data_IF_458181835305
#
_entry.id   IF_458181835305
#
_cell.length_a   1.000
_cell.length_b   1.000
_cell.length_c   1.000
_cell.angle_alpha   90.00
_cell.angle_beta   90.00
_cell.angle_gamma   90.00
#
_symmetry.space_group_name_H-M   'P 1'
#
loop_
_entity.id
_entity.type
_entity.pdbx_description
1 polymer ?
#
# COMPACT_ATOMS: atom_id res chain seq x y z
N UNK A 1 26.32 -9.24 -6.34
CA UNK A 1 25.17 -9.16 -6.29
C UNK A 1 24.60 -10.62 -7.00
N UNK A 2 24.27 -10.82 -8.02
CA UNK A 2 23.69 -11.86 -8.71
C UNK A 2 24.30 -13.18 -8.21
N UNK A 3 25.49 -13.37 -8.40
CA UNK A 3 25.97 -14.52 -7.99
C UNK A 3 25.92 -15.14 -7.04
N UNK A 4 26.26 -14.08 -5.79
CA UNK A 4 25.52 -14.63 -4.49
C UNK A 4 24.07 -15.02 -4.49
N UNK A 5 23.47 -14.21 -4.83
CA UNK A 5 21.57 -14.45 -4.87
C UNK A 5 21.66 -15.57 -5.44
N UNK A 6 22.17 -16.22 -6.57
CA UNK A 6 22.48 -17.80 -7.19
C UNK A 6 22.69 -18.77 -6.25
N UNK A 7 23.92 -18.52 -5.66
CA UNK A 7 24.43 -19.47 -4.98
C UNK A 7 23.75 -19.33 -3.32
N UNK A 8 23.18 -18.77 -2.84
CA UNK A 8 22.20 -18.50 -1.95
C UNK A 8 20.74 -19.51 -1.82
N UNK A 9 20.54 -19.46 -3.54
CA UNK A 9 19.01 -20.05 -3.95
C UNK A 9 19.68 -21.44 -4.13
N UNK A 10 20.29 -21.95 -4.46
CA UNK A 10 20.85 -23.30 -5.44
C UNK A 10 21.12 -23.99 -3.48
N UNK A 11 21.69 -23.47 -2.48
CA UNK A 11 22.12 -24.09 -1.53
C UNK A 11 20.81 -24.29 -0.45
N UNK A 12 19.76 -24.08 -1.09
CA UNK A 12 17.97 -24.79 -0.73
C UNK A 12 17.83 -25.91 -1.40
N UNK A 13 18.31 -26.57 -2.37
CA UNK A 13 18.36 -27.95 -3.06
C UNK A 13 18.61 -28.70 -1.99
N UNK A 14 18.78 -28.61 -0.70
CA UNK A 14 19.57 -29.60 0.61
C UNK A 14 18.03 -30.52 0.64
N UNK A 15 18.22 -32.08 0.39
CA UNK A 15 17.52 -32.65 0.67
C UNK A 15 16.87 -33.48 2.14
N UNK A 16 17.62 -32.39 3.17
CA UNK A 16 16.41 -32.38 4.48
C UNK A 16 15.50 -31.83 4.58
N UNK A 17 13.77 -31.60 4.04
CA UNK A 17 13.19 -30.98 3.68
C UNK A 17 12.01 -31.55 4.66
N UNK A 18 11.52 -30.52 5.74
CA UNK A 18 10.36 -30.94 5.86
C UNK A 18 8.77 -30.50 5.37
N UNK A 19 9.20 -29.88 4.28
CA UNK A 19 7.86 -28.90 3.84
C UNK A 19 8.01 -27.92 4.52
N UNK A 20 9.27 -27.12 4.54
CA UNK A 20 9.11 -25.36 5.70
C UNK A 20 9.41 -24.67 4.06
N UNK A 21 9.35 -23.40 4.79
CA UNK A 21 9.57 -22.53 3.72
C UNK A 21 10.93 -22.08 4.03
N UNK A 22 12.11 -21.77 3.00
CA UNK A 22 13.33 -21.32 2.82
C UNK A 22 13.09 -19.47 2.89
N UNK A 23 13.61 -19.11 4.09
CA UNK A 23 13.78 -17.78 4.66
C UNK A 23 15.00 -17.26 4.40
N UNK A 24 15.15 -16.56 3.48
CA UNK A 24 16.70 -15.70 3.04
C UNK A 24 16.86 -14.96 3.37
N UNK A 25 17.67 -14.00 4.09
CA UNK A 25 18.16 -12.53 4.09
C UNK A 25 19.50 -12.14 3.23
N UNK A 26 19.16 -11.08 2.79
CA UNK A 26 20.27 -10.52 2.06
C UNK A 26 20.27 -9.25 1.84
N UNK A 27 21.66 -9.00 2.74
CA UNK A 27 22.14 -7.66 2.55
C UNK A 27 22.50 -7.39 1.71
N UNK A 28 22.84 -5.69 1.66
CA UNK A 28 23.98 -5.20 0.85
C UNK A 28 23.71 -3.79 0.94
N UNK A 29 24.61 -3.00 0.83
CA UNK A 29 24.99 -1.67 0.74
C UNK A 29 25.26 -1.03 -0.52
N UNK A 30 25.34 -1.78 -1.22
CA UNK A 30 25.36 -0.99 -2.87
C UNK A 30 24.65 -1.52 -3.76
N UNK A 31 25.11 -0.67 -5.17
CA UNK A 31 24.88 -1.57 -6.07
C UNK A 31 25.39 -2.83 -6.97
N UNK A 32 24.57 -3.27 -7.73
CA UNK A 32 25.98 -4.60 -8.53
C UNK A 32 26.78 -3.71 -9.29
N UNK A 33 28.26 -3.97 -8.69
CA UNK A 33 29.28 -3.87 -9.62
C UNK A 33 29.78 -4.88 -10.60
N UNK A 34 29.82 -5.66 -10.25
CA UNK A 34 30.94 -7.26 -10.45
C UNK A 34 29.51 -8.27 -11.30
N UNK A 35 30.15 -8.83 -12.53
CA UNK A 35 29.49 -9.83 -13.26
C UNK A 35 28.12 -9.41 -13.95
N UNK A 36 27.28 -10.08 -13.51
CA UNK A 36 25.78 -9.16 -14.07
C UNK A 36 25.17 -7.64 -13.03
N UNK A 37 24.65 -6.60 -14.35
CA UNK A 37 24.83 -5.46 -13.66
C UNK A 37 23.20 -5.14 -13.61
N UNK A 38 22.59 -5.50 -14.65
CA UNK A 38 21.51 -5.22 -15.20
C UNK A 38 20.49 -5.68 -14.31
N UNK A 39 19.61 -4.89 -13.44
CA UNK A 39 18.89 -5.31 -12.39
C UNK A 39 17.66 -6.65 -12.98
N UNK A 40 16.82 -6.07 -13.68
CA UNK A 40 16.30 -6.65 -14.91
C UNK A 40 16.49 -8.07 -14.86
N UNK A 41 17.45 -8.56 -15.46
CA UNK A 41 18.71 -9.99 -15.90
C UNK A 41 18.55 -10.64 -14.21
N UNK A 42 19.09 -9.57 -13.22
CA UNK A 42 19.56 -10.20 -11.36
C UNK A 42 17.97 -10.72 -11.61
N UNK A 43 16.50 -10.19 -11.76
CA UNK A 43 15.42 -10.34 -11.04
C UNK A 43 15.66 -12.39 -11.86
N UNK A 44 15.29 -11.57 -13.19
CA UNK A 44 15.16 -13.35 -13.96
C UNK A 44 16.25 -14.48 -13.67
N UNK A 45 17.55 -14.22 -13.22
CA UNK A 45 18.14 -14.94 -13.04
C UNK A 45 17.81 -15.84 -11.86
N UNK A 46 17.15 -15.17 -10.79
CA UNK A 46 17.13 -15.20 -9.45
C UNK A 46 15.81 -16.25 -9.54
N UNK A 47 14.76 -15.68 -10.19
CA UNK A 47 13.33 -16.52 -10.45
C UNK A 47 14.23 -17.74 -11.68
N UNK A 48 14.61 -17.88 -12.35
CA UNK A 48 15.59 -18.98 -12.85
C UNK A 48 15.75 -20.12 -12.27
N UNK A 49 16.51 -20.00 -11.16
CA UNK A 49 16.93 -20.57 -10.17
C UNK A 49 16.57 -20.86 -8.64
N UNK A 50 15.38 -20.80 -8.73
CA UNK A 50 14.53 -21.65 -7.22
C UNK A 50 15.02 -22.81 -7.00
N UNK A 51 14.68 -22.81 -5.71
CA UNK A 51 15.11 -24.42 -5.81
C UNK A 51 13.39 -25.18 -6.04
N UNK A 52 13.77 -26.48 -6.71
CA UNK A 52 12.74 -26.98 -7.02
C UNK A 52 11.72 -28.11 -5.88
N UNK A 53 12.01 -28.37 -4.76
CA UNK A 53 11.41 -28.74 -3.68
C UNK A 53 10.99 -27.55 -2.50
N UNK A 54 11.28 -26.36 -2.68
CA UNK A 54 11.12 -25.58 -1.61
C UNK A 54 10.25 -23.93 -2.31
N UNK A 55 9.72 -23.37 -1.37
CA UNK A 55 9.40 -21.85 -1.74
C UNK A 55 10.14 -21.33 -0.83
N UNK A 56 11.49 -20.56 -1.62
CA UNK A 56 11.99 -19.36 -0.84
C UNK A 56 11.19 -17.98 -0.22
N UNK A 57 11.64 -17.43 0.46
CA UNK A 57 11.09 -16.63 1.26
C UNK A 57 12.21 -15.11 1.04
N UNK A 58 12.62 -14.64 0.42
CA UNK A 58 13.42 -13.20 0.30
C UNK A 58 13.42 -12.06 0.71
N UNK A 59 13.73 -11.89 2.16
CA UNK A 59 14.06 -10.59 2.77
C UNK A 59 15.33 -9.67 2.22
N UNK A 60 14.90 -8.67 1.71
CA UNK A 60 15.81 -7.74 1.48
C UNK A 60 16.19 -6.37 1.78
N UNK A 61 18.01 -6.52 2.52
CA UNK A 61 18.27 -5.39 3.55
C UNK A 61 19.08 -4.48 2.62
N UNK A 62 18.64 -3.03 2.31
CA UNK A 62 19.71 -2.31 1.80
C UNK A 62 20.07 -1.29 3.16
N UNK A 63 21.61 -1.11 3.14
CA UNK A 63 22.06 -0.34 4.42
C UNK A 63 22.74 0.90 3.37
N UNK A 64 21.99 2.04 3.74
CA UNK A 64 22.14 3.65 3.72
C UNK A 64 21.71 3.87 2.13
N UNK A 65 22.22 4.33 1.16
CA UNK A 65 21.66 5.20 -0.19
C UNK A 65 22.27 4.70 -1.27
N UNK A 66 23.42 3.94 -1.22
CA UNK A 66 24.15 3.85 -2.32
C UNK A 66 23.32 2.36 -3.07
N UNK A 67 21.91 1.72 -2.81
CA UNK A 67 21.59 0.42 -3.04
C UNK A 67 20.58 0.31 -4.53
N UNK A 68 20.49 -0.37 -4.93
CA UNK A 68 19.22 -0.09 -6.39
C UNK A 68 18.42 -0.92 -5.42
N UNK A 69 17.20 0.14 -5.11
CA UNK A 69 15.95 0.22 -4.64
C UNK A 69 14.52 -0.46 -5.30
N UNK A 70 15.14 -0.52 -6.94
CA UNK A 70 14.46 -1.48 -7.93
C UNK A 70 14.32 -3.31 -7.63
N UNK A 71 15.69 -3.04 -7.54
CA UNK A 71 15.88 -4.30 -7.78
C UNK A 71 15.46 -4.90 -6.15
N UNK A 72 15.93 -5.01 -5.30
CA UNK A 72 15.77 -4.94 -3.81
C UNK A 72 14.45 -5.23 -3.54
N UNK A 73 13.75 -4.32 -3.99
CA UNK A 73 12.22 -4.30 -3.95
C UNK A 73 11.67 -5.32 -4.85
N UNK A 74 11.65 -5.33 -6.11
CA UNK A 74 11.25 -6.10 -6.82
C UNK A 74 11.73 -8.15 -6.59
N UNK A 75 12.84 -8.15 -6.41
CA UNK A 75 13.13 -8.98 -5.48
C UNK A 75 12.50 -9.92 -4.28
N UNK A 76 12.41 -8.91 -3.35
CA UNK A 76 12.00 -9.62 -2.20
C UNK A 76 10.09 -9.81 -2.72
N UNK A 77 9.61 -9.08 -3.24
CA UNK A 77 8.13 -9.19 -3.70
C UNK A 77 7.99 -10.32 -4.57
N UNK A 78 8.51 -10.66 -5.55
CA UNK A 78 8.64 -11.59 -6.81
C UNK A 78 8.39 -12.89 -5.95
N UNK A 79 9.30 -13.17 -4.55
CA UNK A 79 10.08 -13.84 -4.06
C UNK A 79 9.59 -13.92 -2.06
N UNK A 80 8.50 -13.19 -2.52
CA UNK A 80 6.85 -13.21 -1.04
C UNK A 80 8.17 -12.67 0.57
N UNK A 81 8.66 -11.96 0.37
CA UNK A 81 9.67 -11.53 1.26
C UNK A 81 9.17 -9.99 1.32
N UNK A 82 9.94 -9.63 2.13
CA UNK A 82 10.01 -7.45 2.31
C UNK A 82 11.49 -7.41 1.94
N UNK A 83 11.06 -5.98 1.58
CA UNK A 83 12.56 -5.06 1.57
C UNK A 83 12.48 -4.02 2.90
N UNK A 84 13.57 -3.82 3.81
CA UNK A 84 13.82 -3.02 4.35
C UNK A 84 15.15 -1.95 4.69
N UNK A 85 15.37 -0.76 4.52
CA UNK A 85 15.83 0.14 4.75
C UNK A 85 16.65 0.44 5.67
N UNK A 86 17.59 0.36 5.92
CA UNK A 86 18.45 1.29 7.17
C UNK A 86 19.44 2.58 6.62
N UNK A 87 19.09 3.28 6.76
CA UNK A 87 19.94 4.59 6.84
C UNK A 87 21.01 4.96 7.86
N UNK A 88 22.19 5.74 6.62
CA UNK A 88 23.29 5.67 7.84
C UNK A 88 23.33 6.43 9.05
N UNK A 89 22.25 6.83 9.42
CA UNK A 89 22.15 7.12 10.80
C UNK A 89 21.26 6.39 11.92
N UNK A 90 20.65 5.41 11.25
CA UNK A 90 19.88 3.88 11.94
C UNK A 90 20.36 3.40 12.30
N UNK A 91 20.58 2.42 13.71
CA UNK A 91 20.78 1.04 14.26
C UNK A 91 20.54 -0.15 13.05
N UNK A 92 21.65 -0.51 12.42
CA UNK A 92 21.29 -1.92 11.36
C UNK A 92 21.19 -3.15 12.62
N UNK A 93 21.60 -2.85 13.25
CA UNK A 93 21.75 -3.86 14.87
C UNK A 93 20.13 -4.27 15.24
N UNK A 94 19.35 -2.98 15.55
CA UNK A 94 18.22 -3.01 15.95
C UNK A 94 16.98 -3.63 14.75
N UNK A 95 17.40 -2.96 13.61
CA UNK A 95 16.50 -3.79 12.50
C UNK A 95 16.19 -4.70 12.13
N UNK A 96 17.81 -5.45 11.97
CA UNK A 96 17.75 -6.81 11.98
C UNK A 96 17.37 -7.35 13.06
N UNK A 97 17.64 -7.38 14.32
CA UNK A 97 16.87 -7.79 15.26
C UNK A 97 15.29 -8.02 15.31
N UNK A 98 14.64 -6.81 15.23
CA UNK A 98 13.41 -6.74 14.77
C UNK A 98 12.78 -7.72 13.90
N UNK A 99 14.01 -7.72 13.07
CA UNK A 99 13.05 -8.83 11.52
C UNK A 99 13.35 -10.16 12.28
N UNK A 100 14.57 -10.22 12.65
CA UNK A 100 14.48 -11.77 13.35
C UNK A 100 13.20 -12.08 14.02
N UNK A 101 13.45 -11.66 15.05
CA UNK A 101 11.96 -11.46 16.13
C UNK A 101 10.69 -11.56 15.53
N UNK A 102 10.77 -10.68 14.14
CA UNK A 102 9.01 -11.47 13.47
C UNK A 102 9.32 -12.65 13.09
N UNK A 103 10.17 -12.91 12.16
CA UNK A 103 10.31 -13.79 11.02
C UNK A 103 10.60 -15.57 11.67
N UNK A 104 11.07 -15.03 12.76
CA UNK A 104 11.66 -16.71 13.42
C UNK A 104 10.17 -17.16 13.94
N UNK A 105 9.29 -17.24 13.67
CA UNK A 105 8.59 -18.08 14.25
C UNK A 105 7.43 -17.63 13.13
N UNK A 106 7.27 -18.51 12.13
CA UNK A 106 6.13 -18.62 10.65
C UNK A 106 5.15 -19.39 11.33
N UNK A 107 4.20 -18.70 11.31
CA UNK A 107 2.79 -19.52 11.94
C UNK A 107 2.16 -20.15 10.79
N UNK A 108 2.02 -19.42 9.73
CA UNK A 108 1.17 -19.97 8.82
C UNK A 108 2.09 -19.46 7.56
N UNK A 109 2.61 -20.29 6.24
CA UNK A 109 3.19 -20.12 5.24
C UNK A 109 1.68 -20.41 4.33
N UNK A 110 2.53 -19.91 2.83
CA UNK A 110 1.70 -20.22 1.54
C UNK A 110 0.17 -19.64 1.64
N UNK A 111 -0.39 -18.88 2.46
CA UNK A 111 -1.79 -18.29 2.78
C UNK A 111 -2.46 -18.26 1.10
N UNK A 112 -3.61 -18.57 0.92
CA UNK A 112 -4.87 -18.23 0.44
C UNK A 112 -6.34 -18.31 1.30
N UNK A 113 -7.04 -17.52 0.60
CA UNK A 113 -8.08 -17.42 0.92
C UNK A 113 -8.94 -17.13 -0.26
N UNK A 114 -10.07 -17.76 -0.11
CA UNK A 114 -11.03 -18.44 -0.74
C UNK A 114 -12.43 -18.40 -0.16
N UNK A 115 -13.48 -17.92 -0.71
CA UNK A 115 -14.69 -16.92 -0.60
C UNK A 115 -15.76 -17.99 -0.87
N UNK A 116 -15.47 -19.20 -1.29
CA UNK A 116 -16.26 -19.82 -2.21
C UNK A 116 -17.15 -19.44 -3.71
N UNK A 117 -17.80 -20.31 -4.27
CA UNK A 117 -18.15 -20.55 -5.41
C UNK A 117 -19.03 -18.98 -6.01
N UNK A 118 -20.03 -19.03 -5.18
CA UNK A 118 -21.26 -17.72 -5.34
C UNK A 118 -20.63 -16.06 -4.77
N UNK A 119 -18.92 -16.11 -4.13
CA UNK A 119 -18.64 -14.83 -3.92
C UNK A 119 -18.00 -14.32 -5.07
N UNK A 120 -17.89 -13.55 -5.49
CA UNK A 120 -16.83 -13.05 -6.79
C UNK A 120 -16.36 -11.61 -6.39
N UNK A 121 -14.87 -12.39 -5.51
CA UNK A 121 -13.89 -11.29 -4.66
C UNK A 121 -12.71 -11.58 -5.80
N UNK A 122 -12.46 -10.10 -6.26
CA UNK A 122 -11.28 -9.40 -7.19
C UNK A 122 -10.46 -8.55 -6.63
N UNK A 123 -9.21 -8.49 -6.48
CA UNK A 123 -8.69 -7.24 -6.14
C UNK A 123 -7.76 -7.20 -5.29
N UNK A 124 -8.06 -8.47 -4.70
CA UNK A 124 -7.11 -8.55 -2.88
C UNK A 124 -5.83 -8.17 -2.70
N UNK A 125 -5.84 -7.38 -1.86
CA UNK A 125 -4.04 -7.17 -1.41
C UNK A 125 -3.89 -7.22 0.23
N UNK A 126 -2.73 -7.61 0.96
CA UNK A 126 -1.75 -7.45 -0.10
C UNK A 126 -1.37 -8.78 -1.23
N UNK A 127 -0.89 -8.40 -2.67
CA UNK A 127 -0.59 -9.18 -3.31
C UNK A 127 0.99 -9.41 -3.99
N UNK A 128 1.66 -10.50 -3.95
CA UNK A 128 1.02 -12.01 -3.02
C UNK A 128 0.63 -11.89 -2.08
N UNK A 129 0.03 -13.08 -0.97
CA UNK A 129 -0.57 -12.87 0.34
C UNK A 129 1.15 -13.48 0.81
N UNK A 130 1.74 -12.58 1.87
CA UNK A 130 2.70 -12.79 2.74
C UNK A 130 2.42 -14.05 3.46
N UNK A 131 3.39 -14.54 4.06
CA UNK A 131 3.08 -15.47 5.69
C UNK A 131 3.00 -15.04 6.27
N UNK A 132 2.47 -15.36 7.20
CA UNK A 132 1.79 -15.03 8.99
C UNK A 132 2.61 -15.00 9.95
N UNK A 133 3.09 -14.62 10.87
CA UNK A 133 3.88 -14.86 11.28
C UNK A 133 3.27 -14.68 12.79
N UNK A 134 4.16 -14.96 14.08
CA UNK A 134 3.45 -14.71 15.02
C UNK A 134 3.86 -13.91 15.82
N UNK A 135 2.49 -13.22 16.60
CA UNK A 135 2.23 -11.66 17.00
C UNK A 135 1.76 -10.54 15.92
N UNK A 136 2.09 -10.98 14.53
CA UNK A 136 1.57 -10.50 13.25
C UNK A 136 0.10 -10.53 13.07
N UNK A 137 -0.32 -9.24 12.50
CA UNK A 137 -2.13 -9.57 11.93
C UNK A 137 -1.82 -9.17 10.45
N UNK A 138 -2.57 -9.88 9.93
CA UNK A 138 -3.04 -9.98 8.30
C UNK A 138 -3.92 -9.41 8.00
N UNK A 139 -4.13 -8.02 7.33
CA UNK A 139 -5.35 -7.65 7.24
C UNK A 139 -5.36 -7.81 5.36
N UNK A 140 -6.10 -8.27 5.08
CA UNK A 140 -6.63 -8.20 3.57
C UNK A 140 -7.77 -7.98 3.25
N UNK A 141 -7.54 -6.75 2.02
CA UNK A 141 -8.81 -5.68 1.76
C UNK A 141 -9.14 -6.37 0.32
N UNK A 142 -10.18 -6.64 -0.57
CA UNK A 142 -10.46 -6.93 -1.60
C UNK A 142 -11.78 -6.21 -2.32
N UNK A 143 -12.15 -6.43 -3.19
CA UNK A 143 -13.40 -6.19 -3.53
C UNK A 143 -14.47 -6.47 -4.30
N UNK A 144 -15.69 -7.25 -3.91
CA UNK A 144 -16.84 -8.21 -4.47
C UNK A 144 -17.78 -7.05 -5.27
N UNK A 145 -18.74 -7.97 -6.16
CA UNK A 145 -19.48 -7.54 -7.07
C UNK A 145 -21.11 -7.55 -6.48
N UNK A 146 -21.29 -8.57 -5.83
CA UNK A 146 -22.48 -9.02 -5.25
C UNK A 146 -22.75 -9.30 -4.08
N UNK A 147 -23.91 -8.75 -3.30
CA UNK A 147 -23.63 -8.80 -1.28
C UNK A 147 -24.43 -10.67 -1.55
N UNK A 148 -24.61 -11.19 0.01
CA UNK A 148 -25.15 -12.50 0.19
C UNK A 148 -24.04 -13.25 1.25
N UNK A 149 -24.36 -14.29 1.45
CA UNK A 149 -23.75 -15.57 2.44
C UNK A 149 -22.58 -15.23 1.60
N UNK A 150 -21.30 -15.49 2.52
CA UNK A 150 -20.62 -15.79 2.05
C UNK A 150 -19.72 -17.25 3.20
N UNK A 151 -18.67 -17.83 2.84
CA UNK A 151 -18.07 -18.81 3.28
C UNK A 151 -16.72 -18.47 3.11
N UNK A 152 -16.07 -17.97 4.10
CA UNK A 152 -14.31 -17.42 3.65
C UNK A 152 -13.80 -18.66 4.62
N UNK A 153 -12.71 -19.42 3.62
CA UNK A 153 -11.94 -20.15 3.76
C UNK A 153 -10.87 -19.93 3.68
N UNK A 154 -9.86 -19.60 4.87
CA UNK A 154 -8.53 -19.17 5.03
C UNK A 154 -7.61 -21.04 5.18
N UNK A 155 -6.55 -20.77 3.99
CA UNK A 155 -5.88 -22.08 4.08
C UNK A 155 -3.83 -21.44 3.86
N UNK A 156 -3.43 -22.09 4.51
CA UNK A 156 -2.02 -22.09 4.58
C UNK A 156 -0.94 -23.36 5.09
N UNK A 157 -0.01 -23.81 4.91
CA UNK A 157 0.99 -24.56 5.27
C UNK A 157 1.91 -24.44 6.80
N UNK A 158 1.22 -25.75 8.04
CA UNK A 158 2.55 -25.55 8.88
C UNK A 158 3.45 -26.77 9.18
N UNK A 159 4.20 -26.68 9.22
CA UNK A 159 5.71 -27.94 9.33
C UNK A 159 5.32 -28.55 8.32
N UNK A 160 4.73 -28.52 6.93
CA UNK A 160 4.29 -28.84 5.31
C UNK A 160 3.10 -29.74 5.64
N UNK A 161 2.17 -29.54 6.36
CA UNK A 161 0.89 -29.73 6.64
C UNK A 161 0.12 -28.72 6.45
N UNK A 162 -0.88 -28.61 5.57
CA UNK A 162 -2.02 -28.02 4.97
C UNK A 162 -2.80 -27.87 6.07
N UNK A 163 -3.18 -26.57 6.70
CA UNK A 163 -4.27 -26.53 7.92
C UNK A 163 -5.40 -25.47 7.03
N UNK A 164 -6.64 -26.05 6.95
CA UNK A 164 -7.90 -24.89 6.56
C UNK A 164 -8.46 -24.29 7.82
N UNK A 165 -8.88 -23.09 7.97
CA UNK A 165 -10.17 -22.34 9.06
C UNK A 165 -11.16 -21.97 8.18
N UNK A 166 -12.22 -22.53 7.83
CA UNK A 166 -13.47 -22.21 7.62
C UNK A 166 -14.17 -21.03 8.85
N UNK A 167 -14.58 -20.36 8.07
CA UNK A 167 -15.02 -18.88 8.76
C UNK A 167 -16.66 -18.95 8.01
N UNK A 168 -17.51 -19.96 8.63
CA UNK A 168 -18.81 -19.79 8.11
C UNK A 168 -19.53 -18.70 8.10
N UNK A 169 -21.13 -18.49 7.81
CA UNK A 169 -21.78 -17.67 8.04
C UNK A 169 -21.71 -16.07 8.45
N UNK A 170 -20.64 -15.47 7.14
CA UNK A 170 -20.59 -14.86 6.43
C UNK A 170 -21.66 -13.81 5.61
N UNK A 171 -21.17 -12.52 5.53
CA UNK A 171 -22.40 -11.92 4.52
C UNK A 171 -21.82 -10.38 3.97
N UNK A 172 -21.51 -10.10 3.09
CA UNK A 172 -21.19 -8.98 2.23
C UNK A 172 -22.73 -8.55 1.64
N UNK A 173 -22.78 -7.27 3.28
CA UNK A 173 -23.62 -5.93 2.60
C UNK A 173 -23.75 -5.86 0.91
N UNK A 174 -24.74 -5.33 0.21
CA UNK A 174 -25.10 -5.18 -1.01
C UNK A 174 -24.69 -3.86 -1.66
N UNK A 175 -24.54 -2.75 -0.79
CA UNK A 175 -24.28 -1.57 -0.94
C UNK A 175 -23.96 -1.12 0.89
N UNK A 176 -22.74 0.35 0.76
CA UNK A 176 -22.65 0.37 1.90
C UNK A 176 -21.35 -0.12 2.38
N UNK A 177 -21.63 -0.06 3.72
CA UNK A 177 -20.44 -0.23 4.74
C UNK A 177 -19.61 0.96 5.51
N UNK A 178 -18.38 1.35 5.99
CA UNK A 178 -17.44 2.10 6.20
C UNK A 178 -16.28 2.62 5.30
N UNK A 179 -16.58 3.93 5.15
CA UNK A 179 -16.31 4.63 4.06
C UNK A 179 -14.52 4.77 4.12
N UNK A 180 -14.03 3.95 5.03
CA UNK A 180 -12.38 3.86 5.55
C UNK A 180 -12.11 2.01 4.85
N UNK A 181 -12.95 1.72 4.66
CA UNK A 181 -12.60 0.23 3.85
C UNK A 181 -12.13 0.57 2.58
N UNK A 182 -12.97 0.93 1.67
CA UNK A 182 -13.05 1.52 0.40
C UNK A 182 -11.38 2.16 0.18
N UNK A 183 -11.10 3.06 1.25
CA UNK A 183 -10.61 4.16 0.86
C UNK A 183 -8.73 3.18 1.33
N UNK A 184 -8.95 2.12 2.09
CA UNK A 184 -7.95 1.00 2.64
C UNK A 184 -7.45 0.53 1.70
N UNK A 185 -8.85 0.05 0.99
CA UNK A 185 -8.45 -0.78 -0.70
C UNK A 185 -7.65 -0.19 -1.70
N UNK A 186 -8.71 1.08 -1.63
CA UNK A 186 -7.61 2.10 -3.13
C UNK A 186 -6.20 2.37 -2.62
N UNK A 187 -6.01 2.74 -1.44
CA UNK A 187 -4.84 2.87 -0.71
C UNK A 187 -3.44 1.71 -1.58
N UNK A 188 -4.36 0.54 -0.88
CA UNK A 188 -3.27 -0.95 -1.16
C UNK A 188 -3.59 -0.96 -3.05
N UNK A 189 -4.07 -0.96 -3.33
CA UNK A 189 -4.28 -0.80 -4.84
C UNK A 189 -3.21 0.18 -5.48
N UNK A 190 -3.40 1.51 -5.05
CA UNK A 190 -2.30 2.78 -5.71
C UNK A 190 -0.63 1.84 -5.09
N UNK A 191 -0.75 1.49 -4.13
CA UNK A 191 0.35 1.29 -3.57
C UNK A 191 1.18 0.00 -4.47
N UNK A 192 0.47 -1.23 -4.90
CA UNK A 192 0.42 -2.11 -5.70
C UNK A 192 0.52 -1.65 -7.43
N UNK A 193 -0.21 -0.73 -7.86
CA UNK A 193 -0.12 -0.17 -9.00
C UNK A 193 1.03 0.59 -9.29
N UNK A 194 1.88 1.48 -8.30
CA UNK A 194 2.88 2.65 -8.58
C UNK A 194 4.06 1.28 -8.32
N UNK A 195 4.02 -0.15 -7.69
CA UNK A 195 5.20 -0.64 -7.59
C UNK A 195 5.19 -1.20 -9.02
N UNK A 196 4.20 -1.60 -9.73
CA UNK A 196 4.29 -2.41 -11.08
C UNK A 196 4.79 -1.29 -11.94
N UNK A 197 4.14 0.16 -12.13
CA UNK A 197 4.74 1.08 -12.91
C UNK A 197 6.20 1.22 -13.01
N UNK A 198 7.17 1.19 -11.38
CA UNK A 198 7.88 1.36 -11.30
C UNK A 198 9.43 0.10 -11.88
N UNK A 199 8.16 -1.21 -11.97
CA UNK A 199 9.06 -2.77 -12.31
C UNK A 199 9.38 -2.71 -13.80
N UNK A 200 7.87 -2.35 -14.49
CA UNK A 200 7.52 -2.46 -16.13
C UNK A 200 7.71 -0.75 -17.22
N UNK A 201 7.43 0.02 -16.21
CA UNK A 201 7.08 1.64 -16.67
C UNK A 201 5.86 1.66 -16.91
N UNK A 202 5.73 3.55 -16.88
CA UNK A 202 4.41 4.01 -16.79
C UNK A 202 3.64 3.66 -17.80
N UNK A 203 3.06 2.56 -18.04
CA UNK A 203 1.99 2.40 -18.89
C UNK A 203 0.65 2.74 -19.02
N UNK A 204 0.43 3.92 -19.81
CA UNK A 204 -0.87 4.84 -19.96
C UNK A 204 -1.95 3.84 -18.89
N UNK A 205 -2.40 2.62 -18.78
CA UNK A 205 -3.40 2.32 -18.29
C UNK A 205 -3.15 1.96 -16.96
N UNK A 206 -1.63 1.77 -16.47
CA UNK A 206 -1.38 1.66 -14.87
C UNK A 206 -1.44 3.18 -14.37
N UNK A 207 -0.91 4.22 -15.33
CA UNK A 207 -1.03 5.53 -14.69
C UNK A 207 -2.59 6.15 -14.81
N UNK A 208 -3.41 5.52 -15.83
CA UNK A 208 -4.96 6.07 -15.63
C UNK A 208 -5.67 5.73 -14.42
N UNK A 209 -5.46 3.99 -13.99
CA UNK A 209 -6.16 3.33 -13.21
C UNK A 209 -5.71 4.15 -11.52
N UNK A 210 -4.11 4.36 -11.56
CA UNK A 210 -3.87 5.21 -10.33
C UNK A 210 -4.23 6.72 -9.97
N UNK A 211 -4.54 7.75 -11.74
CA UNK A 211 -5.28 8.86 -11.82
C UNK A 211 -6.49 8.37 -11.30
N UNK A 212 -7.59 7.63 -11.58
CA UNK A 212 -8.52 7.27 -11.31
C UNK A 212 -8.73 6.89 -9.64
N UNK A 213 -8.53 5.92 -8.71
CA UNK A 213 -7.84 5.63 -8.11
C UNK A 213 -8.00 7.10 -6.87
N UNK A 214 -6.72 7.80 -7.18
CA UNK A 214 -6.22 9.18 -6.59
C UNK A 214 -7.87 10.19 -6.38
N UNK A 215 -8.20 10.38 -7.86
CA UNK A 215 -9.18 11.31 -7.97
C UNK A 215 -10.45 10.89 -6.97
N UNK A 216 -10.85 9.63 -6.98
CA UNK A 216 -12.14 9.23 -6.81
C UNK A 216 -11.92 8.87 -4.65
N UNK A 217 -10.97 8.40 -4.64
CA UNK A 217 -10.44 8.04 -2.77
C UNK A 217 -10.26 8.86 -2.23
N UNK A 218 -9.77 10.73 -3.01
CA UNK A 218 -8.86 11.87 -2.63
C UNK A 218 -7.56 11.49 -2.07
N UNK A 219 -6.73 10.23 -2.35
CA UNK A 219 -5.64 9.89 -2.46
C UNK A 219 -4.30 10.28 -3.46
N UNK A 220 -3.22 11.39 -2.49
CA UNK A 220 -2.30 11.91 -3.06
C UNK A 220 -1.47 10.51 -3.64
N UNK A 221 -1.10 10.79 -5.16
CA UNK A 221 -0.21 9.96 -5.86
C UNK A 221 0.52 10.72 -6.70
N UNK A 222 1.76 10.27 -7.11
CA UNK A 222 2.41 11.13 -8.12
C UNK A 222 1.84 11.55 -9.70
N UNK A 223 0.98 10.68 -9.69
CA UNK A 223 0.05 11.12 -11.06
C UNK A 223 -0.69 12.50 -10.93
N UNK A 224 -1.54 12.78 -10.00
CA UNK A 224 -2.06 13.25 -9.47
C UNK A 224 -1.95 14.40 -8.16
N UNK A 225 -2.26 15.70 -8.80
CA UNK A 225 -2.12 16.80 -7.37
C UNK A 225 -3.37 17.83 -7.47
N UNK A 226 -3.98 17.77 -6.16
CA UNK A 226 -4.86 18.96 -5.59
C UNK A 226 -4.77 20.05 -6.06
N UNK A 227 -4.64 20.74 -6.69
CA UNK A 227 -4.88 22.32 -6.54
C UNK A 227 -6.12 22.93 -6.08
N UNK A 228 -6.21 23.32 -5.05
CA UNK A 228 -7.38 23.92 -4.44
C UNK A 228 -7.45 26.05 -5.24
N UNK A 229 -8.18 26.47 -6.29
CA UNK A 229 -8.40 27.54 -6.42
C UNK A 229 -9.48 28.01 -5.96
N UNK A 230 -9.34 29.18 -5.28
CA UNK A 230 -10.74 30.19 -5.48
C UNK A 230 -10.85 31.09 -6.57
N UNK A 231 -11.77 31.39 -7.16
CA UNK A 231 -12.03 32.76 -7.82
C UNK A 231 -12.46 33.79 -6.99
N UNK A 232 -12.40 34.19 -5.66
CA UNK A 232 -12.55 35.03 -4.95
C UNK A 232 -12.13 35.15 -4.02
N UNK A 233 -10.76 35.04 -3.68
CA UNK A 233 -9.73 35.91 -2.31
C UNK A 233 -10.46 37.39 -2.39
N UNK A 234 -11.29 38.05 -2.31
CA UNK A 234 -11.56 39.33 -2.18
C UNK A 234 -11.85 39.10 -0.11
N UNK A 235 -10.65 39.70 0.32
CA UNK A 235 -10.91 39.77 1.54
C UNK A 235 -12.36 40.08 2.26
N UNK A 236 -12.36 39.10 2.61
CA UNK A 236 -13.70 39.50 3.70
C UNK A 236 -13.22 39.61 5.16
N UNK A 237 -14.23 40.30 5.75
CA UNK A 237 -13.81 41.31 7.32
C UNK A 237 -13.54 40.38 7.97
N UNK A 238 -12.26 40.13 8.74
CA UNK A 238 -11.82 39.23 10.00
C UNK A 238 -12.90 38.47 10.82
N UNK A 239 -14.06 37.62 10.51
CA UNK A 239 -14.70 37.06 11.47
C UNK A 239 -14.76 35.80 11.88
N UNK A 240 -14.11 34.96 10.59
CA UNK A 240 -13.86 33.60 11.02
C UNK A 240 -12.45 33.18 10.38
N UNK A 241 -11.13 33.65 11.43
CA UNK A 241 -9.71 33.22 10.86
C UNK A 241 -9.62 32.13 11.24
N UNK A 242 -10.45 31.39 11.79
CA UNK A 242 -10.24 29.87 12.10
C UNK A 242 -9.72 28.77 11.17
N UNK A 243 -11.27 28.99 9.95
CA UNK A 243 -11.80 28.67 8.98
C UNK A 243 -10.61 28.94 7.75
N UNK A 244 -9.86 29.71 7.80
CA UNK A 244 -8.82 30.83 6.48
C UNK A 244 -7.51 29.72 6.69
N UNK A 245 -7.36 29.61 8.78
CA UNK A 245 -6.02 29.05 8.62
C UNK A 245 -6.04 27.77 8.46
N UNK A 246 -6.99 26.75 8.84
CA UNK A 246 -7.02 25.42 8.40
C UNK A 246 -7.43 24.87 6.75
N UNK A 247 -7.99 25.42 5.83
CA UNK A 247 -7.85 26.21 4.57
C UNK A 247 -6.61 25.94 4.22
N UNK A 248 -5.44 27.24 4.09
CA UNK A 248 -4.19 27.56 3.64
C UNK A 248 -3.36 26.36 4.18
N UNK A 249 -3.47 26.17 5.22
CA UNK A 249 -2.63 24.41 5.74
C UNK A 249 -2.96 23.31 5.17
N UNK A 250 -4.52 23.19 4.63
CA UNK A 250 -4.67 21.62 3.85
C UNK A 250 -4.43 21.93 2.53
N UNK A 251 -4.38 23.15 1.76
CA UNK A 251 -3.89 23.09 0.48
C UNK A 251 -2.88 22.93 0.25
N UNK A 252 -1.56 23.56 1.05
CA UNK A 252 -0.32 23.70 1.38
C UNK A 252 -0.18 21.87 1.34
N UNK A 253 -0.80 21.28 2.17
CA UNK A 253 -0.49 19.74 2.50
C UNK A 253 -0.63 19.19 1.58
N UNK A 254 -1.55 19.29 0.45
CA UNK A 254 -2.06 18.60 -1.02
C UNK A 254 -0.40 18.89 -1.82
N UNK A 255 -0.30 20.46 -2.23
CA UNK A 255 0.65 20.90 -2.69
C UNK A 255 1.90 20.18 -2.81
N UNK A 256 2.59 20.12 -1.11
CA UNK A 256 3.52 19.25 -0.51
C UNK A 256 3.53 17.55 -0.90
N UNK A 257 2.30 17.39 -0.53
CA UNK A 257 2.40 15.92 -0.62
C UNK A 257 2.19 15.58 -2.57
N UNK A 258 2.03 16.65 -3.45
CA UNK A 258 1.78 15.75 -4.94
C UNK A 258 3.38 16.42 -5.42
N UNK A 259 4.10 17.69 -4.64
CA UNK A 259 5.47 17.91 -5.23
C UNK A 259 6.40 16.26 -4.84
N UNK A 260 6.16 15.81 -3.54
CA UNK A 260 6.83 14.93 -2.81
C UNK A 260 6.33 14.00 -3.79
N UNK A 261 5.08 13.41 -3.92
CA UNK A 261 4.70 12.12 -4.91
C UNK A 261 5.22 12.02 -6.53
N UNK A 262 5.41 13.25 -6.68
CA UNK A 262 6.03 13.29 -8.21
C UNK A 262 7.76 13.19 -8.27
N UNK A 263 8.43 13.71 -7.13
CA UNK A 263 9.58 13.65 -6.39
C UNK A 263 9.86 12.05 -6.37
N UNK A 264 9.11 11.00 -5.83
CA UNK A 264 9.12 10.09 -5.70
C UNK A 264 8.46 9.12 -7.11
N UNK A 265 8.08 9.42 -7.83
CA UNK A 265 7.77 8.76 -9.62
C UNK A 265 9.08 9.16 -10.03
N UNK A 266 9.62 9.99 -10.05
CA UNK A 266 10.85 10.88 -10.72
C UNK A 266 12.09 10.40 -9.54
N UNK A 267 12.13 9.44 -8.71
CA UNK A 267 12.97 9.15 -7.88
C UNK A 267 14.15 8.07 -8.61
N UNK A 268 15.22 7.87 -9.04
CA UNK A 268 16.07 7.09 -9.64
C UNK A 268 15.79 5.70 -9.02
N UNK A 269 17.01 5.00 -9.19
CA UNK A 269 16.58 3.31 -8.69
C UNK A 269 17.73 3.59 -7.19
N UNK A 270 18.37 4.04 -7.11
CA UNK A 270 19.42 4.33 -5.82
C UNK A 270 19.62 6.29 -5.50
N UNK A 271 19.72 6.37 -4.74
CA UNK A 271 20.21 7.17 -3.35
C UNK A 271 19.30 7.80 -2.81
N UNK A 272 19.12 8.83 -2.28
CA UNK A 272 18.64 9.18 -1.11
C UNK A 272 16.56 9.12 -0.93
N UNK A 273 16.24 9.38 -2.33
CA UNK A 273 14.72 10.02 -2.84
C UNK A 273 14.63 8.55 -3.22
N UNK A 274 15.39 7.49 -3.61
CA UNK A 274 15.19 5.93 -4.30
C UNK A 274 14.46 5.41 -2.95
N UNK A 275 15.09 5.38 -1.57
CA UNK A 275 14.80 4.95 -0.33
C UNK A 275 13.70 5.41 0.00
N UNK A 276 13.61 6.60 0.18
CA UNK A 276 12.21 7.68 0.58
C UNK A 276 10.93 6.84 -0.08
N UNK A 277 11.59 7.25 -1.60
CA UNK A 277 10.28 6.58 -2.51
C UNK A 277 9.66 5.01 -2.48
N UNK A 278 11.00 4.26 -1.67
CA UNK A 278 10.47 2.79 -1.86
C UNK A 278 9.58 2.77 0.01
N UNK A 279 9.92 3.34 0.41
CA UNK A 279 9.46 3.11 1.86
C UNK A 279 8.05 3.67 2.03
N UNK A 280 8.09 4.94 1.22
CA UNK A 280 6.71 5.55 1.00
C UNK A 280 5.58 4.67 -0.13
N UNK A 281 6.23 3.80 -0.52
CA UNK A 281 5.25 3.03 -1.48
C UNK A 281 4.90 1.90 -0.46
N UNK A 282 6.07 1.09 0.04
CA UNK A 282 6.00 0.31 0.77
C UNK A 282 4.46 0.60 2.14
N UNK A 283 4.82 1.50 2.42
CA UNK A 283 3.74 2.41 3.34
C UNK A 283 2.46 1.98 2.98
N UNK A 284 2.05 2.16 1.79
CA UNK A 284 0.62 2.30 1.21
C UNK A 284 0.78 0.45 0.85
N UNK A 285 0.91 -0.32 0.39
CA UNK A 285 0.99 -1.35 -0.09
C UNK A 285 0.82 -2.16 1.56
N UNK A 286 1.23 -1.63 2.42
CA UNK A 286 0.82 -2.39 3.54
C UNK A 286 0.13 -1.48 4.76
N UNK A 287 -0.40 -0.50 4.36
CA UNK A 287 -1.31 0.46 5.02
C UNK A 287 -2.42 -0.53 5.76
N UNK A 288 -2.34 -0.73 7.43
CA UNK A 288 -3.56 -1.13 7.76
C UNK A 288 -4.71 -0.41 8.27
N UNK A 289 -4.09 0.87 8.43
CA UNK A 289 -5.66 1.76 8.81
C UNK A 289 -5.07 3.21 7.33
N UNK A 290 -6.19 3.97 7.52
CA UNK A 290 -6.35 4.79 6.57
C UNK A 290 -5.77 5.94 7.52
N UNK A 291 -4.45 6.63 6.84
CA UNK A 291 -4.27 7.99 7.70
C UNK A 291 -5.40 9.20 7.82
N UNK A 292 -5.57 9.33 9.24
CA UNK A 292 -6.42 10.47 9.46
C UNK A 292 -6.05 11.93 8.83
N UNK A 293 -5.11 12.34 8.02
CA UNK A 293 -4.90 13.63 7.81
C UNK A 293 -5.50 13.90 6.73
N UNK A 294 -6.22 13.33 5.91
CA UNK A 294 -7.09 13.70 4.71
C UNK A 294 -8.80 13.42 5.34
N UNK A 295 -8.94 14.32 6.51
CA UNK A 295 -10.37 13.91 6.60
C UNK A 295 -11.21 15.46 6.75
N UNK A 296 -10.44 16.33 6.50
CA UNK A 296 -10.58 17.58 6.56
C UNK A 296 -10.95 18.32 4.72
N UNK A 297 -10.85 17.28 3.99
CA UNK A 297 -11.03 17.99 2.49
C UNK A 297 -11.78 16.54 2.19
N UNK A 298 -12.94 16.74 1.26
CA UNK A 298 -13.40 15.71 0.10
C UNK A 298 -12.95 16.34 -1.56
N UNK A 299 -12.70 15.92 -2.39
CA UNK A 299 -13.11 16.62 -3.80
C UNK A 299 -14.15 15.49 -4.79
N UNK A 300 -15.25 15.87 -4.83
CA UNK A 300 -16.07 15.71 -5.42
C UNK A 300 -16.67 16.06 -6.47
N UNK A 301 -16.96 15.43 -7.97
CA UNK A 301 -16.96 15.72 -9.35
C UNK A 301 -16.65 17.36 -9.30
N UNK A 302 -14.70 17.70 -9.62
CA UNK A 302 -14.22 18.47 -9.53
C UNK A 302 -14.59 20.21 -8.59
N UNK A 303 -15.09 19.70 -7.52
CA UNK A 303 -15.01 20.25 -6.38
C UNK A 303 -14.87 20.52 -5.54
N UNK A 304 -13.73 21.16 -4.31
CA UNK A 304 -14.02 20.95 -3.25
C UNK A 304 -14.82 21.04 -1.91
N UNK A 305 -14.70 20.41 -1.03
CA UNK A 305 -15.65 20.32 -0.04
C UNK A 305 -14.70 20.46 1.45
N UNK A 306 -14.76 20.89 1.92
CA UNK A 306 -14.31 20.79 3.84
C UNK A 306 -15.51 21.13 4.85
N UNK A 307 -14.90 19.69 5.66
CA UNK A 307 -15.78 19.26 6.64
C UNK A 307 -15.86 20.51 7.72
N UNK A 308 -17.12 20.92 8.24
CA UNK A 308 -17.83 21.53 9.07
C UNK A 308 -17.99 20.83 10.29
N UNK A 309 -17.66 21.01 11.61
CA UNK A 309 -18.16 20.38 12.45
C UNK A 309 -19.24 21.36 12.82
N UNK A 310 -20.64 20.93 13.01
CA UNK A 310 -22.06 21.05 13.59
C UNK A 310 -21.86 20.92 14.74
N UNK A 311 -20.93 20.65 15.47
CA UNK A 311 -20.88 19.79 17.18
C UNK A 311 -21.04 18.63 17.19
N UNK A 312 -21.35 18.25 18.75
CA UNK A 312 -21.23 17.13 18.65
C UNK A 312 -22.80 16.79 19.34
N UNK A 313 -23.72 15.47 18.79
CA UNK A 313 -24.96 15.08 19.59
C UNK A 313 -24.55 14.85 20.99
N UNK A 314 -25.68 15.34 21.88
CA UNK A 314 -25.56 15.10 23.63
C UNK A 314 -24.82 13.88 23.92
N UNK A 315 -25.39 12.61 23.15
CA UNK A 315 -24.70 11.42 22.91
C UNK A 315 -24.91 10.67 21.89
N UNK A 316 -23.80 10.97 21.25
CA UNK A 316 -24.36 10.54 19.57
C UNK A 316 -22.25 11.44 18.63
N UNK A 317 -22.21 10.95 17.76
CA UNK A 317 -20.89 11.04 16.58
C UNK A 317 -21.17 12.26 16.42
N UNK A 318 -20.06 13.28 16.48
CA UNK A 318 -19.38 14.53 15.99
C UNK A 318 -20.57 14.88 14.61
N UNK A 319 -21.24 15.41 14.01
CA UNK A 319 -22.14 15.87 13.29
C UNK A 319 -20.82 16.82 11.93
N UNK A 320 -20.38 15.70 11.08
CA UNK A 320 -19.73 16.78 10.45
C UNK A 320 -20.28 17.17 9.02
N UNK A 321 -20.57 18.15 8.50
CA UNK A 321 -21.04 18.54 7.62
C UNK A 321 -19.87 18.61 6.12
N UNK A 322 -20.01 18.20 5.16
CA UNK A 322 -19.31 18.25 4.05
C UNK A 322 -20.09 19.71 3.20
N UNK A 323 -19.57 20.95 3.20
CA UNK A 323 -19.47 21.94 2.81
C UNK A 323 -18.87 22.65 1.37
N UNK A 324 -19.40 22.55 0.17
CA UNK A 324 -18.72 22.78 -0.70
C UNK A 324 -18.53 24.48 -1.01
N UNK A 325 -17.00 24.90 -0.92
CA UNK A 325 -16.46 26.43 -1.20
C UNK A 325 -17.49 27.18 -1.57
N UNK A 326 -18.14 26.88 -2.91
CA UNK A 326 -19.22 27.72 -2.79
C UNK A 326 -21.03 27.95 -2.51
N UNK A 327 -21.02 26.85 -1.46
CA UNK A 327 -22.02 27.26 -0.49
C UNK A 327 -22.01 28.26 -0.59
N UNK A 328 -24.12 28.78 -0.58
CA UNK A 328 -24.56 29.64 -0.20
C UNK A 328 -25.69 29.81 0.64
N UNK A 329 -26.49 29.92 1.65
CA UNK A 329 -27.77 29.89 2.51
C UNK A 329 -28.61 30.28 1.82
N UNK A 330 -29.27 28.34 1.77
CA UNK A 330 -30.55 28.26 0.80
C UNK A 330 -30.43 27.37 -0.63
N UNK A 331 -29.08 26.99 -0.66
CA UNK A 331 -29.18 26.59 -2.26
C UNK A 331 -29.46 24.93 -1.75
N UNK A 332 -30.06 24.51 -2.69
CA UNK A 332 -30.56 22.67 -2.72
C UNK A 332 -29.21 21.82 -2.50
N UNK A 333 -29.27 20.97 -1.09
CA UNK A 333 -28.23 20.11 -1.03
C UNK A 333 -27.97 19.17 -1.73
N UNK A 334 -27.40 18.31 -2.49
CA UNK A 334 -27.22 17.15 -2.76
C UNK A 334 -26.60 16.33 -1.99
N UNK A 335 -27.28 14.92 -1.87
CA UNK A 335 -26.23 14.04 -0.73
C UNK A 335 -25.18 13.53 -2.20
N UNK A 336 -24.38 13.52 -1.76
CA UNK A 336 -23.11 12.33 -2.27
C UNK A 336 -22.93 11.42 -1.56
N UNK A 337 -22.57 10.57 -2.26
CA UNK A 337 -22.06 9.04 -1.27
C UNK A 337 -21.07 8.83 -1.62
N UNK A 338 -19.44 8.74 -0.54
CA UNK A 338 -18.49 8.76 -0.97
C UNK A 338 -18.40 7.40 -1.92
N UNK A 339 -17.68 7.90 -3.25
CA UNK A 339 -17.12 6.68 -3.73
C UNK A 339 -18.24 5.85 -4.96
N UNK A 340 -19.12 7.25 -5.21
CA UNK A 340 -20.80 6.86 -6.31
C UNK A 340 -20.76 7.11 -7.53
N UNK A 341 -21.55 7.42 -8.39
CA UNK A 341 -21.62 7.91 -9.88
C UNK A 341 -21.38 9.17 -9.71
N UNK A 342 -22.09 9.87 -8.81
CA UNK A 342 -22.34 11.09 -8.39
C UNK A 342 -20.91 11.74 -7.63
N UNK A 343 -20.36 10.95 -7.14
CA UNK A 343 -19.06 11.71 -6.40
C UNK A 343 -17.90 11.86 -7.74
#
# INVERSE_FOLDING_TARGET
INRALLEALAQLDTGDDDGRPAYVLFLTDGQPTQGEQDAGAIVRNALNNLPAERTPRLFTFGLGYDVNTDLLDTLATDLRGRSQYVRPDEPIDEAVSDFYATVSTPVLADLAVDFGPDAHVEELYPFPLPDLFAGQQLVVAGRYRDGGPVEVTLSGQVNGEERLFVYPDRELVERGGDDFVARLWATRKIGYLLAEIRRSGPEPELVEAVTELSLRYGIVTPYTSYLVLEPNVVAMPAGDAMADRQFFDSARVYERGAQAAQEMAAAPAAGEAAVAASQARSALQEAETVREQAEQMRFVAGRSFAMQSLGQAPDGPVLGLWVGQAYTTGKRTTKIEFGSDAY
#
